data_IF_034116061248
#
_entry.id   IF_034116061248
#
_cell.length_a   1.000
_cell.length_b   1.000
_cell.length_c   1.000
_cell.angle_alpha   90.00
_cell.angle_beta   90.00
_cell.angle_gamma   90.00
#
_symmetry.space_group_name_H-M   'P 1'
#
loop_
_entity.id
_entity.type
_entity.pdbx_description
1 polymer ?
#
# COMPACT_ATOMS: atom_id res chain seq x y z
N UNK A 1 -10.19 -36.21 -2.58
CA UNK A 1 -8.98 -35.26 -2.00
C UNK A 1 -8.89 -34.29 -3.08
N UNK A 2 -8.43 -33.06 -2.49
CA UNK A 2 -8.33 -31.69 -3.33
C UNK A 2 -6.96 -31.30 -3.05
N UNK A 3 -6.40 -31.52 -4.33
CA UNK A 3 -5.12 -31.00 -4.17
C UNK A 3 -5.05 -29.69 -3.94
N UNK A 4 -3.83 -29.22 -2.89
CA UNK A 4 -3.85 -27.67 -2.64
C UNK A 4 -2.80 -27.43 -3.09
N UNK A 5 -2.97 -26.56 -4.15
CA UNK A 5 -2.50 -25.72 -5.30
C UNK A 5 -2.40 -24.82 -4.72
N UNK A 6 -0.93 -24.03 -4.75
CA UNK A 6 -0.90 -22.61 -4.47
C UNK A 6 -1.28 -21.54 -5.66
N UNK A 7 -1.24 -20.61 -5.11
CA UNK A 7 -1.92 -19.14 -7.03
C UNK A 7 -0.84 -19.02 -7.50
N UNK A 8 0.70 -19.90 -7.50
CA UNK A 8 1.33 -19.47 -8.31
C UNK A 8 1.37 -21.12 -9.26
N UNK A 9 1.25 -22.43 -8.08
CA UNK A 9 0.76 -23.55 -9.45
C UNK A 9 0.05 -23.10 -10.36
N UNK A 10 -0.92 -22.67 -9.80
CA UNK A 10 -2.48 -22.38 -11.10
C UNK A 10 -2.22 -21.14 -11.93
N UNK A 11 -1.22 -20.03 -11.62
CA UNK A 11 -0.67 -19.17 -12.59
C UNK A 11 -0.09 -20.00 -13.46
N UNK A 12 0.98 -20.37 -13.51
CA UNK A 12 2.09 -21.26 -14.02
C UNK A 12 1.31 -22.53 -15.10
N UNK A 13 -0.25 -22.81 -14.31
CA UNK A 13 -0.63 -23.96 -15.26
C UNK A 13 -1.02 -23.46 -16.49
N UNK A 14 -1.27 -22.25 -17.11
CA UNK A 14 -1.80 -21.43 -18.27
C UNK A 14 -3.41 -21.66 -18.39
N UNK A 15 -3.75 -21.37 -17.17
CA UNK A 15 -5.36 -21.81 -16.73
C UNK A 15 -6.39 -20.49 -17.69
N UNK A 16 -7.23 -21.49 -18.53
CA UNK A 16 -7.92 -20.16 -19.56
C UNK A 16 -9.11 -19.19 -18.55
N UNK A 17 -9.46 -20.18 -17.63
CA UNK A 17 -10.43 -18.81 -16.57
C UNK A 17 -10.00 -18.94 -15.55
N UNK A 18 -10.19 -18.30 -14.66
CA UNK A 18 -9.45 -17.61 -12.96
C UNK A 18 -11.18 -18.64 -12.32
N UNK A 19 -10.85 -19.82 -11.58
CA UNK A 19 -11.58 -20.19 -10.48
C UNK A 19 -12.58 -19.09 -9.75
N UNK A 20 -14.30 -18.92 -9.25
CA UNK A 20 -15.25 -18.18 -9.10
C UNK A 20 -14.42 -17.22 -7.98
N UNK A 21 -13.83 -18.53 -6.94
CA UNK A 21 -13.63 -18.19 -5.58
C UNK A 21 -12.34 -16.86 -5.66
N UNK A 22 -11.83 -16.86 -6.85
CA UNK A 22 -10.89 -15.55 -7.16
C UNK A 22 -11.61 -13.97 -7.90
N UNK A 23 -12.90 -14.09 -8.51
CA UNK A 23 -13.31 -13.33 -8.37
C UNK A 23 -14.00 -12.49 -7.92
N UNK A 24 -13.69 -11.14 -7.27
CA UNK A 24 -14.28 -10.24 -6.41
C UNK A 24 -15.43 -9.42 -6.82
N UNK A 25 -16.35 -9.51 -6.26
CA UNK A 25 -17.77 -8.78 -6.60
C UNK A 25 -17.46 -7.65 -7.48
N UNK A 26 -18.68 -7.31 -8.24
CA UNK A 26 -18.84 -6.06 -8.81
C UNK A 26 -18.09 -4.63 -8.46
N UNK A 27 -18.89 -4.54 -7.31
CA UNK A 27 -18.36 -3.46 -6.61
C UNK A 27 -16.98 -3.08 -5.97
N UNK A 28 -15.79 -4.45 -5.79
CA UNK A 28 -14.93 -4.20 -5.40
C UNK A 28 -13.50 -4.64 -6.15
N UNK A 29 -14.35 -4.82 -7.38
CA UNK A 29 -13.33 -4.29 -9.08
C UNK A 29 -13.11 -3.25 -8.93
N UNK A 30 -11.86 -2.79 -8.66
CA UNK A 30 -10.94 -1.65 -9.00
C UNK A 30 -11.21 -1.50 -10.92
N UNK A 31 -11.64 0.02 -10.98
CA UNK A 31 -11.87 0.08 -12.30
C UNK A 31 -10.27 0.88 -12.86
N UNK A 32 -10.15 -0.24 -14.02
CA UNK A 32 -8.52 0.08 -14.21
C UNK A 32 -8.87 1.71 -15.63
N UNK A 33 -9.39 1.90 -16.10
CA UNK A 33 -9.53 3.27 -16.20
C UNK A 33 -9.61 4.84 -15.38
N UNK A 34 -10.07 4.40 -13.95
CA UNK A 34 -10.01 5.53 -13.10
C UNK A 34 -8.78 5.23 -12.11
N UNK A 35 -8.08 4.24 -12.31
CA UNK A 35 -6.63 4.59 -12.32
C UNK A 35 -5.46 5.73 -12.54
N UNK A 36 -5.33 6.82 -11.94
CA UNK A 36 -4.85 7.98 -12.06
C UNK A 36 -3.28 7.38 -11.76
N UNK A 37 -2.71 7.60 -12.65
CA UNK A 37 -1.05 7.22 -12.58
C UNK A 37 -0.91 9.15 -11.71
N UNK A 38 -0.63 8.03 -10.44
CA UNK A 38 -0.15 9.90 -9.39
C UNK A 38 1.01 9.43 -9.39
N UNK A 39 1.67 10.70 -9.60
CA UNK A 39 3.37 10.60 -9.98
C UNK A 39 3.52 10.80 -9.15
N UNK A 40 3.49 10.95 -8.06
CA UNK A 40 3.94 10.82 -6.29
C UNK A 40 3.94 10.43 -5.11
N UNK A 41 4.19 9.06 -5.15
CA UNK A 41 4.27 8.94 -3.76
C UNK A 41 5.68 9.04 -2.74
N UNK A 42 5.44 9.50 -1.74
CA UNK A 42 6.32 10.48 -1.23
C UNK A 42 7.61 9.78 -0.67
N UNK A 43 9.17 9.25 -1.14
CA UNK A 43 9.98 8.64 -0.79
C UNK A 43 10.41 9.71 0.89
N UNK A 44 10.55 8.82 1.79
CA UNK A 44 11.32 9.94 3.00
C UNK A 44 12.46 8.81 2.99
N UNK A 45 13.84 9.37 3.52
CA UNK A 45 14.99 9.28 3.57
C UNK A 45 14.52 9.18 5.21
N UNK A 46 15.21 7.83 5.82
CA UNK A 46 14.86 7.58 7.64
C UNK A 46 16.43 7.73 8.16
N UNK A 47 17.46 8.03 7.23
CA UNK A 47 18.90 7.99 7.27
C UNK A 47 18.78 9.16 8.63
N UNK A 48 19.51 9.17 9.74
CA UNK A 48 19.67 9.90 10.79
C UNK A 48 18.65 10.40 11.75
N UNK A 49 16.92 9.46 11.64
CA UNK A 49 16.31 8.71 12.38
C UNK A 49 16.32 9.42 13.44
N UNK A 50 17.63 8.55 14.13
CA UNK A 50 17.84 8.39 15.54
C UNK A 50 18.93 9.47 16.16
N UNK A 51 18.78 10.45 15.59
CA UNK A 51 20.02 11.63 15.69
C UNK A 51 19.32 13.10 15.47
N UNK A 52 20.48 14.41 15.19
CA UNK A 52 19.74 15.62 14.92
C UNK A 52 18.60 15.96 13.67
N UNK A 53 18.30 14.89 12.68
CA UNK A 53 17.68 15.15 11.88
C UNK A 53 16.55 14.33 11.80
N UNK A 54 16.01 14.18 13.41
CA UNK A 54 15.07 12.89 14.07
C UNK A 54 13.69 14.33 14.15
N UNK A 55 13.40 15.37 14.26
CA UNK A 55 12.39 15.79 14.18
C UNK A 55 12.18 16.40 12.50
N UNK A 56 13.01 16.73 11.72
CA UNK A 56 12.52 16.82 10.67
C UNK A 56 12.62 15.56 9.79
N UNK A 57 12.38 14.47 10.12
CA UNK A 57 12.43 13.15 9.30
C UNK A 57 10.78 12.94 9.78
N UNK A 58 10.99 12.76 11.20
CA UNK A 58 9.11 12.90 11.97
C UNK A 58 8.05 13.96 11.37
N UNK A 59 8.37 15.25 11.03
CA UNK A 59 7.66 15.88 10.34
C UNK A 59 7.01 15.60 8.72
N UNK A 60 8.33 14.65 7.99
CA UNK A 60 8.23 14.47 6.41
C UNK A 60 6.91 13.21 6.95
N UNK A 61 7.10 12.61 7.73
CA UNK A 61 6.55 11.24 7.99
C UNK A 61 4.97 11.55 8.07
N UNK A 62 4.82 12.56 8.69
CA UNK A 62 3.65 12.76 9.77
C UNK A 62 2.72 13.66 8.19
N UNK A 63 3.36 15.06 7.45
CA UNK A 63 3.17 15.00 6.58
C UNK A 63 2.72 13.80 5.15
N UNK A 64 3.33 13.18 5.06
CA UNK A 64 2.96 11.92 3.80
C UNK A 64 1.77 11.24 4.60
N UNK A 65 1.34 11.13 5.73
CA UNK A 65 0.59 10.01 6.49
C UNK A 65 -0.71 11.26 6.54
N UNK A 66 -0.85 12.52 6.59
CA UNK A 66 -1.80 13.38 6.00
C UNK A 66 -2.57 13.58 4.70
N UNK A 67 -1.32 13.63 3.89
CA UNK A 67 -1.37 13.77 2.20
C UNK A 67 -1.88 12.65 2.13
N UNK A 68 -1.56 11.53 2.10
CA UNK A 68 -1.46 9.89 1.40
C UNK A 68 -1.55 8.98 1.88
N UNK A 69 -2.03 9.12 3.49
CA UNK A 69 -2.31 7.79 3.91
C UNK A 69 -4.01 7.52 4.19
N UNK A 70 -4.25 6.16 4.03
CA UNK A 70 -6.02 6.29 4.21
C UNK A 70 -6.92 6.81 5.51
N UNK A 71 -5.68 7.27 6.35
CA UNK A 71 -6.40 7.41 7.69
C UNK A 71 -5.37 7.97 8.35
N UNK A 72 -5.95 9.43 8.67
CA UNK A 72 -4.64 10.77 9.11
C UNK A 72 -4.15 10.45 10.59
N UNK A 73 -3.13 9.91 10.96
CA UNK A 73 -2.12 9.68 12.12
C UNK A 73 -2.33 11.39 12.77
N UNK A 74 -3.00 11.36 13.91
CA UNK A 74 -2.63 12.63 14.83
C UNK A 74 -1.74 12.44 15.45
N UNK A 75 -0.40 12.94 15.24
CA UNK A 75 0.64 13.54 15.95
C UNK A 75 0.52 14.48 16.89
N UNK A 76 0.74 14.08 17.86
CA UNK A 76 0.87 15.30 19.12
C UNK A 76 2.06 16.08 19.22
N UNK A 77 2.62 16.94 18.90
CA UNK A 77 3.55 17.86 18.85
C UNK A 77 4.31 18.13 20.55
N UNK A 78 3.96 17.35 21.46
CA UNK A 78 4.30 17.51 22.86
C UNK A 78 5.35 16.26 22.97
N UNK A 79 6.73 16.13 22.23
CA UNK A 79 8.14 16.21 22.88
C UNK A 79 8.72 17.01 22.78
N UNK A 80 8.77 18.08 23.18
CA UNK A 80 10.36 19.11 23.52
C UNK A 80 11.64 18.22 23.82
#
# INVERSE_FOLDING_TARGET
MGTKLLLSDLASLCVKQIPSNYIRPVSDRSNFSEVETSDFIPLIDLEGLHGPRRSKIIKQIGQACQDYGEEPCSFREDDE
#
